data_IF_792750808378
#
_entry.id   IF_792750808378
#
_cell.length_a   1.000
_cell.length_b   1.000
_cell.length_c   1.000
_cell.angle_alpha   90.00
_cell.angle_beta   90.00
_cell.angle_gamma   90.00
#
_symmetry.space_group_name_H-M   'P 1'
#
loop_
_entity.id
_entity.type
_entity.pdbx_description
1 polymer ?
#
# COMPACT_ATOMS: atom_id res chain seq x y z
N UNK A 1 2.21 36.36 25.11
CA UNK A 1 2.27 35.54 23.95
C UNK A 1 1.40 34.80 23.49
N UNK A 2 0.71 35.19 22.61
CA UNK A 2 -0.47 34.26 21.82
C UNK A 2 0.48 33.22 21.19
N UNK A 3 0.04 32.49 21.59
CA UNK A 3 0.67 30.42 21.22
C UNK A 3 0.13 30.87 19.91
N UNK A 4 0.50 30.26 18.59
CA UNK A 4 0.13 30.71 17.56
C UNK A 4 -0.37 28.26 17.54
N UNK A 5 -2.32 28.90 17.52
CA UNK A 5 -2.99 27.71 17.72
C UNK A 5 -2.87 26.92 16.05
N UNK A 6 -1.68 25.85 16.19
CA UNK A 6 -2.26 24.79 15.09
C UNK A 6 -3.52 24.54 14.03
N UNK A 7 -2.87 24.96 12.91
CA UNK A 7 -4.24 24.84 11.75
C UNK A 7 -3.92 23.81 11.07
N UNK A 8 -5.13 23.46 10.09
CA UNK A 8 -4.31 22.47 9.11
C UNK A 8 -3.56 23.27 7.88
N UNK A 9 -3.78 24.53 7.72
CA UNK A 9 -2.50 24.88 6.98
C UNK A 9 -1.30 24.44 7.10
N UNK A 10 -0.95 24.54 8.27
CA UNK A 10 0.68 24.37 8.63
C UNK A 10 0.81 23.06 8.75
N UNK A 11 -0.34 22.11 8.56
CA UNK A 11 0.62 20.64 8.28
C UNK A 11 0.35 20.47 6.78
N UNK A 12 -0.87 20.87 5.89
CA UNK A 12 -0.68 21.17 4.49
C UNK A 12 0.97 21.80 3.96
N UNK A 13 1.49 22.72 4.38
CA UNK A 13 2.70 23.45 4.50
C UNK A 13 4.01 22.53 4.85
N UNK A 14 4.13 21.74 5.57
CA UNK A 14 4.92 21.22 6.29
C UNK A 14 5.64 20.15 4.92
N UNK A 15 6.84 20.16 4.70
CA UNK A 15 7.65 18.87 3.75
C UNK A 15 8.12 17.89 4.32
N UNK A 16 8.34 18.06 5.34
CA UNK A 16 8.54 16.91 6.29
C UNK A 16 7.75 16.06 6.81
N UNK A 17 7.86 14.62 5.87
CA UNK A 17 7.02 13.74 6.46
C UNK A 17 6.52 13.72 7.84
N UNK A 18 7.44 13.22 8.28
CA UNK A 18 7.20 12.94 9.64
C UNK A 18 6.77 13.69 10.79
N UNK A 19 7.07 15.17 10.62
CA UNK A 19 6.79 16.36 11.08
C UNK A 19 5.19 16.90 10.50
N UNK A 20 5.08 16.60 9.39
CA UNK A 20 3.25 16.61 8.84
C UNK A 20 2.25 15.53 9.59
N UNK A 21 2.91 14.61 9.95
CA UNK A 21 2.27 13.07 10.51
C UNK A 21 1.86 13.68 11.99
N UNK A 22 3.07 14.19 12.51
CA UNK A 22 2.61 14.94 14.05
C UNK A 22 2.28 15.73 13.97
N UNK A 23 1.96 16.71 13.25
CA UNK A 23 1.33 18.36 13.32
C UNK A 23 -0.44 17.43 13.40
N UNK A 24 -0.68 16.53 12.19
CA UNK A 24 -1.67 16.27 11.98
C UNK A 24 -2.29 15.24 13.09
N UNK A 25 -1.50 14.41 13.77
CA UNK A 25 -2.15 13.90 15.21
C UNK A 25 -2.05 14.97 16.15
N UNK A 26 -1.44 15.33 16.24
CA UNK A 26 -1.72 16.97 17.47
C UNK A 26 -2.71 17.49 17.26
N UNK A 27 -3.06 18.47 15.96
CA UNK A 27 -4.23 18.98 15.35
C UNK A 27 -5.49 17.85 15.80
N UNK A 28 -5.67 16.91 14.97
CA UNK A 28 -6.81 15.78 15.62
C UNK A 28 -7.29 15.85 17.09
N UNK A 29 -6.06 15.37 17.70
CA UNK A 29 -6.42 15.40 19.64
C UNK A 29 -6.68 16.68 19.72
N UNK A 30 -6.17 17.29 19.32
CA UNK A 30 -6.63 19.01 20.07
C UNK A 30 -8.02 19.21 19.79
N UNK A 31 -8.51 18.93 18.66
CA UNK A 31 -9.91 18.99 17.82
C UNK A 31 -11.17 18.12 18.34
N UNK A 32 -10.45 17.05 18.87
CA UNK A 32 -11.54 15.69 18.97
C UNK A 32 -12.74 15.41 19.84
N UNK A 33 -12.30 16.98 20.68
CA UNK A 33 -13.52 17.02 21.60
C UNK A 33 -14.18 18.43 21.63
N UNK A 34 -13.61 19.22 20.60
CA UNK A 34 -14.33 20.81 20.95
C UNK A 34 -14.44 21.57 19.73
N UNK A 35 -14.23 20.80 18.67
CA UNK A 35 -14.19 21.47 17.05
C UNK A 35 -14.21 19.77 15.84
N UNK A 36 -15.70 19.31 15.94
CA UNK A 36 -15.69 18.36 14.95
C UNK A 36 -15.27 18.32 13.25
N UNK A 37 -15.63 19.86 13.39
CA UNK A 37 -15.30 20.19 12.12
C UNK A 37 -14.10 20.29 11.81
N UNK A 38 -12.68 20.92 12.73
CA UNK A 38 -11.51 20.72 12.29
C UNK A 38 -11.35 19.43 12.61
N UNK A 39 -11.61 18.29 13.41
CA UNK A 39 -11.50 16.90 13.57
C UNK A 39 -11.16 16.34 12.01
N UNK A 40 -12.55 16.23 11.79
CA UNK A 40 -13.41 16.36 10.11
C UNK A 40 -12.10 16.43 8.67
N UNK A 41 -12.07 17.96 8.52
CA UNK A 41 -11.43 18.73 7.77
C UNK A 41 -9.81 18.19 8.29
N UNK A 42 -9.02 17.71 9.24
CA UNK A 42 -7.53 17.05 8.63
C UNK A 42 -7.92 15.45 8.76
N UNK A 43 -8.69 14.77 8.83
CA UNK A 43 -9.42 12.97 8.55
C UNK A 43 -9.73 13.28 7.70
N UNK A 44 -10.13 14.17 6.61
CA UNK A 44 -10.49 14.05 5.01
C UNK A 44 -9.37 14.20 4.15
N UNK A 45 -8.52 15.00 5.19
CA UNK A 45 -6.70 15.49 4.30
C UNK A 45 -6.19 14.39 4.59
N UNK A 46 -6.27 13.43 5.80
CA UNK A 46 -5.19 12.41 5.70
C UNK A 46 -5.78 10.91 4.73
N UNK A 47 -7.11 11.12 4.40
CA UNK A 47 -7.41 9.92 4.27
C UNK A 47 -7.93 10.30 2.50
N UNK A 48 -8.05 11.33 2.13
CA UNK A 48 -8.56 12.25 0.55
C UNK A 48 -7.89 11.35 -0.21
N UNK A 49 -6.70 11.34 -0.33
CA UNK A 49 -6.03 10.29 -1.18
C UNK A 49 -5.40 9.14 -0.61
N UNK A 50 -5.90 8.21 -0.42
CA UNK A 50 -5.65 7.08 0.90
C UNK A 50 -4.12 5.89 -0.52
N UNK A 51 -4.46 6.16 -1.81
CA UNK A 51 -2.87 5.35 -2.24
C UNK A 51 -1.82 6.20 -2.36
N UNK A 52 -2.40 7.58 -2.82
CA UNK A 52 -0.97 8.60 -3.23
C UNK A 52 -0.84 9.09 -2.24
N UNK A 53 -1.27 9.49 -1.21
CA UNK A 53 -0.93 10.69 0.45
C UNK A 53 0.33 10.06 0.80
N UNK A 54 1.59 9.41 0.80
CA UNK A 54 2.52 9.10 1.64
C UNK A 54 2.89 9.55 2.82
N UNK A 55 2.42 10.92 2.93
CA UNK A 55 2.80 11.61 4.33
C UNK A 55 2.13 11.45 5.56
N UNK A 56 1.14 9.96 5.53
CA UNK A 56 0.34 9.48 6.53
C UNK A 56 0.93 7.96 6.77
N UNK A 57 0.94 7.26 7.42
CA UNK A 57 1.37 6.05 7.59
C UNK A 57 -0.31 5.41 7.45
N UNK A 58 -0.22 4.12 7.44
CA UNK A 58 -1.64 3.35 7.10
C UNK A 58 -2.12 3.04 8.45
N UNK A 59 -1.65 3.07 9.68
CA UNK A 59 -2.51 3.19 10.87
C UNK A 59 -2.89 4.31 11.35
N UNK A 60 -2.55 5.38 11.16
CA UNK A 60 -2.94 6.79 11.11
C UNK A 60 -4.26 6.66 10.17
N UNK A 61 -3.68 6.68 8.67
CA UNK A 61 -5.07 6.54 8.01
C UNK A 61 -6.11 5.85 8.24
N UNK A 62 -6.27 4.67 8.69
CA UNK A 62 -7.14 3.80 9.56
C UNK A 62 -7.83 4.73 10.19
N UNK A 63 -7.01 5.05 11.82
CA UNK A 63 -7.55 5.98 12.61
C UNK A 63 -8.54 7.27 12.52
N UNK A 64 -8.11 7.83 11.14
CA UNK A 64 -8.46 9.15 10.88
C UNK A 64 -9.97 8.40 9.56
N UNK A 65 -9.95 7.55 8.93
CA UNK A 65 -11.09 6.81 8.40
C UNK A 65 -11.94 6.55 9.40
N UNK A 66 -11.72 5.88 10.32
CA UNK A 66 -12.91 4.74 11.53
C UNK A 66 -13.31 5.93 11.93
N UNK A 67 -12.92 7.47 12.53
CA UNK A 67 -13.59 9.04 13.27
C UNK A 67 -14.55 9.40 12.37
N UNK A 68 -14.34 9.06 10.65
CA UNK A 68 -15.20 9.81 9.56
C UNK A 68 -16.27 8.98 9.30
N UNK A 69 -16.43 7.62 9.62
CA UNK A 69 -17.05 6.69 9.35
C UNK A 69 -18.14 6.65 10.61
N UNK A 70 -17.53 7.22 12.10
CA UNK A 70 -18.47 7.05 12.90
C UNK A 70 -18.69 8.56 12.44
N UNK A 71 -18.33 9.78 12.51
CA UNK A 71 -19.07 10.90 12.20
C UNK A 71 -20.27 10.87 11.21
N UNK A 72 -19.67 9.98 9.60
CA UNK A 72 -21.32 10.24 9.09
C UNK A 72 -22.15 9.45 9.45
N UNK A 73 -22.15 8.00 9.97
CA UNK A 73 -23.09 7.62 10.70
C UNK A 73 -23.80 8.08 11.83
N UNK A 74 -23.53 8.74 12.38
CA UNK A 74 -23.95 9.74 13.62
C UNK A 74 -24.98 11.03 12.89
N UNK A 75 -24.40 11.39 11.53
CA UNK A 75 -25.00 12.40 10.95
C UNK A 75 -26.39 11.92 9.67
N UNK A 76 -26.01 10.73 9.59
CA UNK A 76 -27.02 9.61 8.96
C UNK A 76 -28.29 9.52 9.90
N UNK A 77 -27.83 8.80 11.44
CA UNK A 77 -28.82 8.82 11.96
C UNK A 77 -29.94 9.83 12.21
N UNK A 78 -28.94 11.04 12.83
CA UNK A 78 -29.56 12.05 13.43
C UNK A 78 -30.59 12.87 12.12
N UNK A 79 -29.81 12.61 10.57
CA UNK A 79 -31.05 12.79 9.57
C UNK A 79 -32.23 11.94 9.50
N UNK A 80 -31.92 10.53 9.67
CA UNK A 80 -33.61 10.04 9.66
C UNK A 80 -34.16 9.93 10.55
N UNK A 81 -33.83 10.37 12.08
CA UNK A 81 -34.37 11.02 13.19
C UNK A 81 -35.31 12.37 12.80
N UNK A 82 -34.80 13.37 12.42
CA UNK A 82 -35.75 14.00 12.03
C UNK A 82 -36.78 14.16 10.77
N UNK A 83 -35.51 13.61 10.18
CA UNK A 83 -36.73 13.25 8.52
C UNK A 83 -38.00 11.67 8.14
N UNK A 84 -38.42 10.88 9.41
CA UNK A 84 -38.24 9.43 9.09
C UNK A 84 -39.68 9.56 8.41
N UNK A 85 -40.12 10.44 7.31
CA UNK A 85 -41.02 10.36 6.05
C UNK A 85 -40.36 10.23 5.05
N UNK A 86 -38.95 10.86 4.81
CA UNK A 86 -38.13 11.03 3.50
C UNK A 86 -37.50 9.65 2.82
N UNK A 87 -38.38 9.52 1.82
CA UNK A 87 -38.14 8.07 1.25
C UNK A 87 -36.38 8.48 0.29
N UNK A 88 -35.60 9.56 0.86
CA UNK A 88 -34.58 9.82 0.62
C UNK A 88 -33.25 8.76 1.31
N UNK A 89 -32.37 9.20 0.55
CA UNK A 89 -31.13 8.90 1.58
C UNK A 89 -30.62 10.20 2.54
N UNK A 90 -30.23 9.24 3.66
CA UNK A 90 -30.10 10.03 4.72
C UNK A 90 -29.19 11.16 4.33
N UNK A 91 -28.45 12.63 5.33
CA UNK A 91 -27.62 13.34 5.15
C UNK A 91 -26.32 12.56 5.33
N UNK A 92 -25.30 12.72 4.73
CA UNK A 92 -24.03 12.31 5.10
C UNK A 92 -23.57 10.66 4.50
N UNK A 93 -24.72 9.97 4.24
CA UNK A 93 -25.03 8.86 3.38
C UNK A 93 -24.06 8.87 2.21
N UNK A 94 -23.80 9.31 1.21
CA UNK A 94 -22.94 9.78 0.20
C UNK A 94 -21.23 9.39 0.83
N UNK A 95 -20.92 10.77 1.36
CA UNK A 95 -19.89 10.43 2.14
C UNK A 95 -19.62 9.61 3.48
N UNK A 96 -20.31 8.71 3.90
CA UNK A 96 -20.01 7.62 4.50
C UNK A 96 -19.78 6.21 3.71
N UNK A 97 -20.43 5.90 2.60
CA UNK A 97 -20.44 5.39 1.16
C UNK A 97 -18.69 5.83 0.61
N UNK A 98 -18.45 7.02 0.29
CA UNK A 98 -17.38 7.13 -0.28
C UNK A 98 -15.99 6.92 1.60
N UNK A 99 -16.03 6.81 2.29
CA UNK A 99 -15.23 6.12 3.61
C UNK A 99 -14.80 4.62 3.36
N UNK A 100 -16.35 4.38 3.31
CA UNK A 100 -16.08 2.69 3.09
C UNK A 100 -15.75 2.02 1.81
N UNK A 101 -15.42 3.08 0.43
CA UNK A 101 -14.88 2.20 -0.01
C UNK A 101 -13.51 2.77 -0.07
N UNK A 102 -12.56 3.39 0.62
CA UNK A 102 -11.47 3.72 1.02
C UNK A 102 -10.83 2.52 1.76
N UNK A 103 -11.59 1.27 2.62
CA UNK A 103 -11.47 0.89 3.54
C UNK A 103 -10.34 -0.38 2.41
N UNK A 104 -10.79 -0.79 0.90
CA UNK A 104 -10.09 -1.75 0.50
C UNK A 104 -8.39 -1.44 -0.39
N UNK A 105 -8.33 0.45 0.23
CA UNK A 105 -7.20 0.87 -0.36
C UNK A 105 -6.24 0.42 1.06
N UNK A 106 -7.13 1.13 2.13
CA UNK A 106 -6.26 1.47 3.77
C UNK A 106 -6.05 0.34 4.31
N UNK A 107 -6.77 -0.75 4.32
CA UNK A 107 -6.57 -2.02 5.16
C UNK A 107 -5.13 -2.79 4.26
N UNK A 108 -5.34 -2.86 3.22
CA UNK A 108 -3.97 -3.80 2.59
C UNK A 108 -2.69 -3.24 3.24
N UNK A 109 -2.29 -1.83 3.66
CA UNK A 109 -1.47 -1.34 3.80
C UNK A 109 -1.20 -1.43 5.29
N UNK A 110 -1.75 -1.93 5.75
CA UNK A 110 -1.62 -1.86 7.34
C UNK A 110 -0.42 -3.09 7.58
N UNK A 111 -0.19 -4.20 6.65
CA UNK A 111 0.51 -4.98 6.78
C UNK A 111 2.35 -4.21 6.60
N UNK A 112 1.85 -3.20 5.65
CA UNK A 112 3.84 -2.47 5.06
C UNK A 112 4.12 -1.81 6.95
N UNK A 113 2.75 -1.50 7.45
CA UNK A 113 3.14 -0.43 8.99
C UNK A 113 3.78 -1.83 10.00
N UNK A 114 5.36 -1.73 10.36
CA UNK A 114 5.83 -2.37 11.20
C UNK A 114 5.45 -2.24 12.70
N UNK A 115 4.41 -1.01 13.40
CA UNK A 115 4.21 -0.59 14.77
C UNK A 115 3.22 -1.18 14.70
N UNK A 116 2.23 -1.78 13.80
CA UNK A 116 0.96 -2.47 14.08
C UNK A 116 1.37 -3.98 14.22
N UNK A 117 0.61 -3.83 15.36
CA UNK A 117 0.83 -5.71 15.74
C UNK A 117 -0.47 -6.60 14.64
N UNK A 118 -0.14 -8.04 15.23
CA UNK A 118 -0.86 -8.72 13.90
C UNK A 118 -2.35 -8.43 14.72
N UNK A 119 -2.53 -8.37 16.18
CA UNK A 119 -3.84 -8.25 16.28
C UNK A 119 -4.78 -6.75 15.65
N UNK A 120 -3.53 -6.02 15.82
CA UNK A 120 -4.59 -4.52 15.77
C UNK A 120 -5.09 -5.26 13.92
N UNK A 121 -4.09 -5.11 13.12
CA UNK A 121 -4.70 -5.63 12.16
C UNK A 121 -6.28 -6.69 11.30
N UNK A 122 -5.52 -7.79 12.53
CA UNK A 122 -7.00 -8.68 12.39
C UNK A 122 -8.09 -8.06 12.60
N UNK A 123 -8.08 -7.09 13.92
CA UNK A 123 -9.25 -5.94 14.22
C UNK A 123 -9.77 -5.27 13.14
N UNK A 124 -8.69 -4.63 12.66
CA UNK A 124 -9.34 -3.82 11.06
C UNK A 124 -9.81 -4.33 10.02
N UNK A 125 -9.68 -6.02 9.91
CA UNK A 125 -10.38 -6.93 8.86
C UNK A 125 -11.23 -7.22 9.19
N UNK A 126 -12.01 -7.24 10.25
CA UNK A 126 -13.06 -7.37 10.91
C UNK A 126 -13.92 -6.00 10.82
N UNK A 127 -13.47 -4.90 10.85
CA UNK A 127 -14.45 -3.76 11.41
C UNK A 127 -14.30 -3.67 9.80
N UNK A 128 -13.69 -3.65 8.49
CA UNK A 128 -13.94 -3.63 7.26
C UNK A 128 -15.06 -4.52 7.21
N UNK A 129 -15.28 -5.92 7.38
CA UNK A 129 -16.22 -7.13 6.99
C UNK A 129 -17.48 -6.59 7.91
N UNK A 130 -17.60 -6.31 8.76
CA UNK A 130 -18.29 -5.88 9.71
C UNK A 130 -19.31 -4.75 8.97
N UNK A 131 -18.73 -3.81 8.56
CA UNK A 131 -18.81 -2.53 7.50
C UNK A 131 -20.07 -3.13 6.17
N UNK A 132 -18.92 -4.00 5.56
CA UNK A 132 -19.15 -4.50 4.20
C UNK A 132 -20.96 -5.42 4.30
N UNK A 133 -20.61 -6.14 5.01
CA UNK A 133 -21.91 -7.39 5.51
C UNK A 133 -23.38 -6.23 5.83
N UNK A 134 -23.27 -5.24 6.74
CA UNK A 134 -24.22 -4.59 7.14
C UNK A 134 -24.86 -3.45 5.78
N UNK A 135 -23.80 -3.04 5.14
CA UNK A 135 -23.99 -2.85 4.23
C UNK A 135 -24.63 -3.51 3.14
N UNK A 136 -24.85 -4.83 3.01
CA UNK A 136 -24.98 -5.22 2.07
C UNK A 136 -23.66 -5.37 0.67
N UNK A 137 -23.01 -4.99 0.61
CA UNK A 137 -22.02 -5.04 0.08
C UNK A 137 -20.81 -6.64 -0.28
N UNK A 138 -20.65 -6.96 -1.31
CA UNK A 138 -19.80 -8.22 -1.82
C UNK A 138 -18.76 -7.89 -0.92
N UNK A 139 -18.10 -9.10 -0.31
CA UNK A 139 -17.17 -9.35 0.17
C UNK A 139 -15.94 -9.60 -1.17
N UNK A 140 -15.94 -9.46 -2.36
CA UNK A 140 -15.11 -9.62 -2.85
C UNK A 140 -13.85 -8.77 -2.62
N UNK A 141 -14.04 -7.27 -2.36
CA UNK A 141 -12.87 -6.69 -2.44
C UNK A 141 -12.49 -6.96 -0.68
N UNK A 142 -12.97 -7.57 -0.44
CA UNK A 142 -12.70 -7.95 1.43
C UNK A 142 -11.76 -9.10 1.36
N UNK A 143 -11.82 -10.17 0.60
CA UNK A 143 -11.23 -11.20 0.39
C UNK A 143 -9.94 -10.78 -0.75
N UNK A 144 -9.97 -9.93 -1.54
CA UNK A 144 -8.94 -9.17 -2.23
C UNK A 144 -8.06 -9.00 -1.15
N UNK A 145 -8.45 -7.60 -0.47
CA UNK A 145 -7.31 -7.43 0.82
C UNK A 145 -7.18 -8.42 1.57
N UNK A 146 -7.86 -9.13 1.76
CA UNK A 146 -6.71 -10.51 2.91
C UNK A 146 -6.19 -11.00 1.98
N UNK A 147 -5.90 -11.39 1.31
CA UNK A 147 -5.04 -12.06 0.06
C UNK A 147 -4.06 -11.03 -0.13
N UNK A 148 -4.03 -9.91 -0.24
CA UNK A 148 -2.89 -8.60 -0.73
C UNK A 148 -2.13 -8.61 1.18
N UNK A 149 -2.76 -8.39 2.10
CA UNK A 149 -2.00 -8.74 3.40
C UNK A 149 -1.14 -10.02 3.38
N UNK A 150 -2.28 -11.00 3.39
CA UNK A 150 -1.18 -12.23 3.02
C UNK A 150 -0.03 -12.28 2.17
N UNK A 151 -0.17 -11.90 1.29
CA UNK A 151 1.21 -11.60 0.05
C UNK A 151 2.26 -10.88 1.38
N UNK A 152 2.14 -9.53 1.49
CA UNK A 152 2.97 -8.90 2.48
C UNK A 152 3.30 -9.27 3.79
N UNK A 153 2.52 -10.41 4.23
CA UNK A 153 3.11 -10.89 4.96
C UNK A 153 3.69 -12.07 5.24
N UNK A 154 3.80 -12.51 3.85
CA UNK A 154 4.67 -14.38 3.68
C UNK A 154 3.72 -15.27 3.76
N UNK A 155 2.58 -15.37 3.99
CA UNK A 155 1.31 -16.30 4.45
C UNK A 155 0.96 -16.76 2.69
N UNK A 156 1.56 -17.73 2.46
CA UNK A 156 1.46 -18.51 1.31
C UNK A 156 0.17 -19.62 1.65
N UNK A 157 -0.04 -19.82 2.21
CA UNK A 157 -1.37 -21.19 2.57
C UNK A 157 -2.87 -20.01 2.92
N UNK A 158 -2.87 -18.92 3.32
CA UNK A 158 -3.79 -17.50 3.61
C UNK A 158 -4.06 -17.03 2.54
N UNK A 159 -2.92 -16.70 1.81
CA UNK A 159 -3.45 -16.39 0.26
C UNK A 159 -3.66 -17.04 -0.33
N UNK A 160 -3.47 -18.01 -0.83
CA UNK A 160 -4.18 -18.84 -1.75
C UNK A 160 -5.80 -19.08 -1.35
N UNK A 161 -6.08 -19.47 -0.09
CA UNK A 161 -7.22 -19.26 0.18
C UNK A 161 -8.30 -18.05 0.19
N UNK A 162 -7.88 -16.75 0.59
CA UNK A 162 -8.22 -15.29 0.16
C UNK A 162 -8.50 -15.41 -1.40
N UNK A 163 -7.39 -15.96 -2.07
CA UNK A 163 -7.77 -15.36 -3.83
C UNK A 163 -8.88 -16.63 -4.51
N UNK A 164 -8.81 -17.65 -3.44
CA UNK A 164 -10.29 -18.42 -4.16
C UNK A 164 -11.29 -18.23 -3.87
N UNK A 165 -11.07 -17.65 -2.54
CA UNK A 165 -12.62 -17.24 -2.31
C UNK A 165 -13.04 -15.75 -2.98
N UNK A 166 -11.70 -14.75 -3.44
CA UNK A 166 -12.35 -13.69 -3.85
C UNK A 166 -12.61 -13.96 -5.63
N UNK A 167 -11.63 -14.84 -6.14
CA UNK A 167 -12.62 -15.82 -7.59
C UNK A 167 -13.84 -16.27 -7.48
N UNK A 168 -14.12 -16.30 -6.63
CA UNK A 168 -15.43 -17.32 -6.45
C UNK A 168 -16.87 -16.19 -5.67
N UNK A 169 -16.69 -15.33 -5.20
CA UNK A 169 -17.66 -14.04 -4.90
C UNK A 169 -18.07 -12.84 -6.07
N UNK A 170 -18.55 -12.74 -6.22
CA UNK A 170 -19.28 -11.97 -7.36
C UNK A 170 -18.76 -10.27 -6.83
N UNK A 171 -18.48 -9.81 -7.89
CA UNK A 171 -18.13 -8.25 -8.13
C UNK A 171 -19.02 -7.34 -7.72
N UNK A 172 -18.96 -6.41 -6.96
CA UNK A 172 -20.10 -5.26 -7.34
C UNK A 172 -19.08 -3.81 -7.47
N UNK A 173 -20.10 -3.14 -7.72
CA UNK A 173 -19.07 -1.06 -7.54
C UNK A 173 -17.98 -1.32 -6.51
N UNK A 174 -17.79 -2.19 -5.05
CA UNK A 174 -16.39 -1.88 -4.42
C UNK A 174 -15.65 -2.41 -5.32
N UNK A 175 -16.08 -3.63 -6.66
CA UNK A 175 -14.55 -4.23 -6.56
C UNK A 175 -13.26 -2.72 -7.46
N UNK A 176 -11.95 -2.65 -7.41
CA UNK A 176 -11.51 -1.94 -8.36
C UNK A 176 -12.20 -1.96 -10.21
N UNK A 177 -11.00 -1.23 -10.83
CA UNK A 177 -11.20 -1.28 -12.37
C UNK A 177 -10.41 -2.94 -12.64
N UNK A 178 -10.69 -2.93 -13.67
CA UNK A 178 -10.31 -4.54 -14.75
C UNK A 178 -9.01 -4.68 -14.83
N UNK A 179 -8.14 -3.45 -15.09
CA UNK A 179 -7.20 -3.48 -14.87
C UNK A 179 -6.44 -3.62 -13.72
N UNK A 180 -6.85 -3.07 -12.80
CA UNK A 180 -5.56 -3.22 -11.47
C UNK A 180 -6.65 -4.79 -10.97
N UNK A 181 -7.84 -5.06 -10.80
CA UNK A 181 -8.12 -6.30 -10.75
C UNK A 181 -7.21 -7.76 -10.82
N UNK A 182 -6.51 -7.66 -12.42
CA UNK A 182 -6.13 -8.36 -13.06
C UNK A 182 -4.51 -8.08 -12.82
N UNK A 183 -3.81 -7.12 -12.28
CA UNK A 183 -2.71 -6.90 -11.28
C UNK A 183 -2.37 -7.56 -10.31
N UNK A 184 -3.97 -8.05 -9.55
CA UNK A 184 -3.22 -8.48 -8.44
C UNK A 184 -3.74 -10.06 -8.65
N UNK A 185 -3.88 -10.33 -9.79
CA UNK A 185 -3.60 -11.89 -9.94
C UNK A 185 -2.03 -12.27 -10.82
N UNK A 186 -1.57 -11.10 -11.41
CA UNK A 186 -0.02 -11.20 -11.59
C UNK A 186 0.67 -11.15 -10.04
N UNK A 187 -0.16 -10.34 -9.29
CA UNK A 187 1.14 -9.97 -7.69
C UNK A 187 0.67 -12.11 -7.03
N UNK A 188 -0.78 -12.67 -7.23
CA UNK A 188 -0.58 -13.37 -6.53
C UNK A 188 0.14 -14.54 -7.10
N UNK A 189 0.18 -14.86 -8.52
CA UNK A 189 1.10 -15.78 -9.12
C UNK A 189 1.94 -16.31 -8.91
N UNK A 190 2.66 -14.66 -8.68
CA UNK A 190 3.96 -14.86 -8.93
C UNK A 190 4.47 -14.86 -7.20
N UNK A 191 3.97 -14.74 -6.07
CA UNK A 191 3.83 -14.80 -4.83
C UNK A 191 3.77 -16.33 -4.47
N UNK A 192 3.08 -16.75 -5.09
CA UNK A 192 3.19 -18.36 -5.24
C UNK A 192 4.18 -19.17 -5.80
N UNK A 193 5.17 -18.06 -6.88
CA UNK A 193 6.11 -19.37 -7.79
C UNK A 193 5.39 -19.52 -8.93
N UNK A 194 4.23 -19.34 -9.08
CA UNK A 194 3.44 -19.79 -10.66
C UNK A 194 3.96 -18.42 -11.30
N UNK A 195 5.25 -18.75 -11.82
CA UNK A 195 5.57 -17.32 -12.50
C UNK A 195 4.99 -17.39 -14.17
N UNK A 196 5.08 -18.82 -14.52
CA UNK A 196 4.59 -18.34 -15.88
C UNK A 196 3.18 -18.08 -16.23
N UNK A 197 2.62 -18.32 -15.08
CA UNK A 197 0.88 -17.68 -15.06
C UNK A 197 1.08 -16.54 -14.63
N UNK A 198 1.64 -15.87 -13.65
CA UNK A 198 2.32 -14.08 -13.63
C UNK A 198 1.99 -13.45 -15.23
N UNK A 199 3.06 -13.87 -15.93
CA UNK A 199 3.66 -13.45 -17.13
C UNK A 199 2.38 -13.60 -18.24
N UNK A 200 1.51 -14.68 -18.07
CA UNK A 200 0.43 -14.92 -19.20
C UNK A 200 -0.53 -14.10 -18.48
N UNK A 201 -0.50 -13.85 -17.31
CA UNK A 201 -1.57 -13.14 -16.47
C UNK A 201 -1.35 -11.31 -16.60
N UNK A 202 -0.18 -10.81 -17.08
CA UNK A 202 0.25 -9.60 -17.62
C UNK A 202 0.00 -9.13 -18.69
N UNK A 203 -0.08 -9.89 -19.45
CA UNK A 203 -0.18 -9.53 -20.87
C UNK A 203 -1.25 -8.71 -21.46
N UNK A 204 -2.01 -8.73 -21.04
CA UNK A 204 -3.27 -7.66 -21.38
C UNK A 204 -2.79 -6.50 -21.15
N UNK A 205 -2.39 -6.06 -19.93
CA UNK A 205 -1.74 -5.40 -19.55
C UNK A 205 -0.26 -4.47 -20.01
N UNK A 206 0.93 -5.41 -20.61
CA UNK A 206 1.99 -5.12 -21.21
C UNK A 206 1.64 -4.90 -22.46
N UNK A 207 0.58 -5.52 -23.26
CA UNK A 207 0.51 -4.91 -24.57
C UNK A 207 -0.69 -3.72 -25.01
N UNK A 208 -0.67 -2.94 -23.66
CA UNK A 208 -2.22 -2.32 -23.79
C UNK A 208 -3.21 -2.15 -23.63
N UNK A 209 -3.47 -3.56 -23.73
CA UNK A 209 -5.25 -4.23 -24.08
C UNK A 209 -6.27 -3.20 -22.60
N UNK A 210 -5.58 -3.20 -21.33
CA UNK A 210 -6.29 -3.39 -20.34
C UNK A 210 -4.92 -2.05 -19.41
N UNK A 211 -5.40 -0.97 -19.13
CA UNK A 211 -4.99 0.38 -18.43
C UNK A 211 -5.78 1.08 -17.39
N UNK A 212 -5.09 1.50 -16.84
CA UNK A 212 -5.71 2.24 -15.81
C UNK A 212 -4.45 3.85 -15.64
N UNK A 213 -4.41 4.28 -14.63
CA UNK A 213 -3.89 5.82 -13.64
C UNK A 213 -2.45 4.56 -12.53
N UNK A 214 -2.89 3.70 -12.55
CA UNK A 214 -1.53 2.90 -11.77
C UNK A 214 -1.25 1.72 -12.63
N UNK A 215 -1.76 1.16 -13.43
CA UNK A 215 -1.18 0.28 -14.72
C UNK A 215 -1.11 0.95 -15.93
N UNK A 216 0.46 0.38 -16.74
CA UNK A 216 1.33 -0.92 -15.98
C UNK A 216 2.49 -0.49 -15.05
N UNK A 217 2.46 0.53 -14.53
CA UNK A 217 3.94 0.82 -13.32
C UNK A 217 3.41 -0.82 -12.40
N UNK A 218 2.64 -0.57 -11.49
CA UNK A 218 2.70 -1.61 -10.48
C UNK A 218 2.78 -2.98 -10.77
N UNK A 219 2.00 -3.45 -12.39
CA UNK A 219 2.36 -4.51 -12.88
C UNK A 219 3.70 -4.95 -13.57
N UNK A 220 4.87 -4.07 -13.40
CA UNK A 220 6.14 -4.53 -14.04
C UNK A 220 7.03 -5.23 -13.29
N UNK A 221 7.44 -4.75 -11.90
CA UNK A 221 7.72 -5.48 -10.93
C UNK A 221 7.37 -7.07 -10.96
N UNK A 222 6.38 -7.37 -10.55
CA UNK A 222 6.17 -8.85 -10.97
C UNK A 222 6.20 -9.53 -11.84
N UNK A 223 5.98 -8.99 -13.21
CA UNK A 223 6.05 -9.94 -14.44
C UNK A 223 8.12 -9.68 -14.53
N UNK A 224 8.47 -8.92 -14.46
CA UNK A 224 10.00 -8.96 -14.58
C UNK A 224 10.84 -9.72 -13.58
N UNK A 225 10.29 -9.87 -12.41
CA UNK A 225 10.95 -10.63 -11.63
C UNK A 225 10.61 -12.14 -12.26
N UNK A 226 9.40 -12.28 -12.53
CA UNK A 226 8.66 -13.87 -12.93
C UNK A 226 9.55 -14.02 -13.85
N UNK A 227 10.10 -13.07 -14.81
CA UNK A 227 10.44 -13.67 -16.20
C UNK A 227 11.75 -13.87 -16.03
N UNK A 228 12.74 -13.29 -14.81
CA UNK A 228 13.94 -13.70 -14.30
C UNK A 228 14.17 -14.94 -13.58
N UNK A 229 12.70 -15.57 -12.83
CA UNK A 229 13.01 -16.54 -12.33
C UNK A 229 12.52 -17.98 -13.15
N UNK A 230 11.93 -17.63 -14.24
CA UNK A 230 12.16 -18.78 -15.44
C UNK A 230 13.58 -18.50 -16.53
N UNK A 231 14.59 -17.74 -16.06
CA UNK A 231 15.78 -17.28 -16.99
C UNK A 231 15.30 -16.73 -18.27
N UNK A 232 14.35 -15.66 -18.42
CA UNK A 232 14.16 -15.13 -19.47
C UNK A 232 14.51 -13.84 -19.69
N UNK A 233 16.06 -13.84 -19.45
CA UNK A 233 16.52 -12.69 -19.36
C UNK A 233 16.59 -11.29 -20.23
N UNK A 234 16.69 -11.57 -21.30
CA UNK A 234 16.07 -10.74 -22.70
C UNK A 234 15.46 -10.31 -22.56
N UNK A 235 13.67 -10.50 -22.41
CA UNK A 235 12.78 -10.00 -22.57
C UNK A 235 12.08 -9.62 -20.86
N UNK A 236 12.73 -9.78 -20.11
CA UNK A 236 12.98 -9.30 -18.00
C UNK A 236 13.64 -7.19 -18.70
N UNK A 237 15.17 -7.79 -19.56
CA UNK A 237 15.77 -6.17 -20.02
C UNK A 237 15.13 -5.63 -19.93
N UNK A 238 14.43 -6.13 -21.21
CA UNK A 238 13.72 -4.87 -21.99
C UNK A 238 12.58 -4.10 -21.47
N UNK A 239 11.76 -5.21 -20.76
CA UNK A 239 10.92 -5.07 -19.56
C UNK A 239 11.01 -3.77 -18.95
N UNK A 240 12.05 -4.30 -18.11
CA UNK A 240 12.74 -3.10 -17.20
C UNK A 240 13.33 -1.58 -18.10
N UNK A 241 13.56 -1.35 -19.44
CA UNK A 241 14.13 -0.84 -19.94
C UNK A 241 12.85 0.42 -20.04
N UNK A 242 11.56 -0.53 -20.26
CA UNK A 242 9.70 0.25 -20.75
C UNK A 242 10.38 0.70 -19.17
N UNK A 243 9.84 -0.16 -18.30
CA UNK A 243 9.09 0.49 -16.82
C UNK A 243 10.04 1.38 -16.56
N UNK A 244 11.50 2.01 -16.41
CA UNK A 244 12.40 3.05 -15.72
C UNK A 244 11.70 3.83 -16.57
N UNK A 245 11.90 4.33 -17.80
CA UNK A 245 11.30 5.01 -18.98
C UNK A 245 9.71 5.61 -18.76
N UNK A 246 8.89 4.63 -18.46
CA UNK A 246 7.49 5.25 -17.73
C UNK A 246 7.46 6.03 -16.86
N UNK A 247 8.21 5.57 -15.87
CA UNK A 247 7.96 6.27 -14.35
C UNK A 247 9.16 7.57 -14.18
N UNK A 248 8.13 8.65 -13.95
CA UNK A 248 8.51 10.03 -13.97
C UNK A 248 8.14 10.18 -11.97
N UNK A 249 9.25 9.98 -11.31
CA UNK A 249 9.45 10.16 -10.03
C UNK A 249 9.23 11.69 -9.70
N UNK A 250 9.46 12.89 -10.14
CA UNK A 250 9.14 14.01 -10.54
C UNK A 250 8.36 14.65 -10.53
N UNK A 251 7.29 14.10 -12.02
CA UNK A 251 6.06 14.25 -11.58
C UNK A 251 4.91 13.46 -10.79
N UNK A 252 4.93 12.42 -9.94
CA UNK A 252 3.84 11.27 -9.77
C UNK A 252 4.98 10.31 -8.60
N UNK A 253 5.19 11.16 -7.83
CA UNK A 253 5.95 10.79 -6.52
C UNK A 253 4.83 9.43 -6.12
N UNK A 254 4.03 9.09 -6.35
CA UNK A 254 3.45 7.74 -5.76
C UNK A 254 4.31 6.87 -6.23
N UNK A 255 4.68 7.06 -7.34
CA UNK A 255 5.95 5.57 -7.58
C UNK A 255 6.69 5.65 -7.59
N UNK A 256 7.45 6.20 -6.62
CA UNK A 256 8.51 6.25 -5.88
C UNK A 256 8.72 4.79 -5.26
N UNK A 257 8.18 4.04 -4.75
CA UNK A 257 8.21 3.20 -4.03
C UNK A 257 8.31 2.13 -4.77
N UNK A 258 8.42 1.79 -6.48
CA UNK A 258 8.68 1.05 -7.82
C UNK A 258 10.24 1.10 -7.92
N UNK A 259 10.98 2.05 -7.60
CA UNK A 259 12.36 2.48 -7.67
C UNK A 259 13.29 1.36 -6.69
N UNK A 260 13.01 1.13 -5.41
CA UNK A 260 14.19 0.30 -5.28
C UNK A 260 13.73 -1.37 -5.63
N UNK A 261 12.52 -1.22 -5.94
CA UNK A 261 12.23 -3.00 -6.58
C UNK A 261 13.10 -2.45 -8.12
N UNK A 262 12.77 -1.62 -8.80
CA UNK A 262 13.76 -1.60 -10.07
C UNK A 262 15.27 -1.73 -10.29
N UNK A 263 15.56 -1.13 -8.88
CA UNK A 263 16.89 -1.16 -8.85
C UNK A 263 17.48 -2.82 -8.32
N UNK A 264 16.75 -3.26 -7.55
CA UNK A 264 17.03 -4.94 -7.31
C UNK A 264 16.88 -5.69 -8.47
N UNK A 265 15.62 -5.52 -9.03
CA UNK A 265 15.94 -6.38 -10.79
C UNK A 265 17.04 -6.10 -11.49
N UNK A 266 17.31 -4.77 -11.91
CA UNK A 266 18.52 -4.41 -12.39
C UNK A 266 20.17 -5.38 -11.99
N UNK A 267 19.80 -5.24 -10.51
CA UNK A 267 21.05 -5.59 -9.69
C UNK A 267 20.63 -7.59 -9.79
N UNK A 268 19.75 -8.37 -10.25
CA UNK A 268 19.58 -9.64 -10.87
C UNK A 268 19.68 -9.81 -11.83
N UNK A 269 19.76 -8.87 -12.71
CA UNK A 269 20.35 -8.83 -14.22
C UNK A 269 21.62 -8.42 -14.72
N UNK A 270 21.93 -8.29 -13.34
CA UNK A 270 23.76 -8.09 -13.58
C UNK A 270 24.30 -6.73 -13.89
N UNK A 271 22.90 -5.55 -14.19
CA UNK A 271 23.18 -4.25 -14.34
C UNK A 271 23.76 -3.12 -12.93
N UNK A 272 24.27 -3.59 -12.32
CA UNK A 272 24.83 -3.33 -11.06
C UNK A 272 24.87 -1.84 -10.78
N UNK A 273 26.18 -1.38 -12.35
CA UNK A 273 25.98 0.40 -11.82
C UNK A 273 24.82 0.94 -12.34
N UNK A 274 23.48 0.16 -12.88
CA UNK A 274 22.05 1.00 -13.41
C UNK A 274 21.19 1.21 -12.09
N UNK A 275 21.41 -0.52 -11.14
CA UNK A 275 20.70 -0.58 -10.16
C UNK A 275 21.40 0.78 -9.04
N UNK A 276 22.83 1.31 -8.96
CA UNK A 276 23.39 1.82 -7.99
C UNK A 276 22.37 3.57 -7.95
N UNK A 277 22.79 3.37 -9.85
CA UNK A 277 22.21 5.12 -10.13
C UNK A 277 20.92 5.16 -9.83
N UNK A 278 20.02 3.86 -10.01
CA UNK A 278 18.85 4.51 -9.58
C UNK A 278 18.46 4.88 -7.82
N UNK A 279 19.26 3.95 -7.33
CA UNK A 279 19.37 4.22 -5.65
C UNK A 279 19.64 6.06 -5.66
N UNK A 280 20.63 6.34 -6.22
CA UNK A 280 21.12 7.84 -6.04
C UNK A 280 20.47 8.97 -6.61
N UNK A 281 19.75 8.37 -7.72
CA UNK A 281 19.25 9.62 -8.15
C UNK A 281 17.90 9.86 -7.51
N UNK A 282 17.08 8.61 -6.75
CA UNK A 282 16.07 9.17 -5.95
C UNK A 282 16.15 8.50 -4.56
N UNK A 283 17.46 8.42 -4.14
CA UNK A 283 17.56 8.59 -2.50
C UNK A 283 16.57 9.29 -1.58
N UNK A 284 16.91 10.59 -2.00
CA UNK A 284 16.30 11.64 -0.95
C UNK A 284 14.86 11.92 -1.33
N UNK A 285 14.06 11.09 -2.26
CA UNK A 285 12.77 11.11 -2.20
C UNK A 285 12.37 10.14 -1.39
N UNK A 286 12.88 9.30 -1.55
CA UNK A 286 12.62 7.60 -0.93
C UNK A 286 12.83 7.72 0.39
N UNK A 287 13.81 8.29 1.03
CA UNK A 287 14.25 8.92 2.58
C UNK A 287 12.61 9.79 3.28
N UNK A 288 12.32 10.56 2.19
CA UNK A 288 11.48 11.73 2.79
C UNK A 288 10.51 10.95 2.86
N UNK A 289 9.49 9.98 2.26
CA UNK A 289 8.49 8.90 2.25
C UNK A 289 8.58 7.58 3.16
N UNK A 290 10.14 7.07 3.73
CA UNK A 290 10.17 6.02 4.20
C UNK A 290 10.01 6.01 5.78
N UNK A 291 9.84 7.62 6.68
CA UNK A 291 8.97 7.44 7.55
C UNK A 291 7.83 6.73 8.34
N UNK A 292 6.87 6.99 7.54
CA UNK A 292 5.51 6.31 6.97
C UNK A 292 4.95 5.14 6.20
N UNK A 293 6.16 4.73 5.60
CA UNK A 293 6.33 3.23 5.06
C UNK A 293 7.40 2.63 5.25
N UNK A 294 7.16 1.77 5.76
CA UNK A 294 8.50 0.90 6.74
C UNK A 294 8.41 -0.34 5.63
N UNK A 295 7.68 -0.78 4.62
CA UNK A 295 8.39 -1.36 3.67
C UNK A 295 8.88 -0.21 2.54
N UNK A 296 8.66 0.39 2.03
CA UNK A 296 9.41 1.09 1.36
C UNK A 296 11.13 1.33 1.96
N UNK A 297 10.84 1.70 3.11
CA UNK A 297 12.34 1.54 3.71
C UNK A 297 13.21 0.47 3.66
N UNK A 298 12.27 -0.82 3.99
CA UNK A 298 13.19 -1.94 3.67
C UNK A 298 13.62 -2.24 2.52
N UNK A 299 12.75 -2.11 1.37
CA UNK A 299 12.85 -2.70 0.09
C UNK A 299 14.11 -1.72 -0.40
N UNK A 300 14.19 -0.44 0.23
CA UNK A 300 15.41 0.56 -0.02
C UNK A 300 16.40 0.31 0.41
N UNK A 301 16.30 -0.61 1.71
CA UNK A 301 17.55 -1.27 2.69
C UNK A 301 18.03 -2.03 1.46
N UNK A 302 17.02 -3.00 1.19
CA UNK A 302 17.47 -4.31 0.39
C UNK A 302 18.37 -3.92 -0.87
N UNK A 303 17.82 -3.09 -1.76
CA UNK A 303 18.48 -2.64 -2.57
C UNK A 303 20.04 -1.71 -2.59
N UNK A 304 19.98 -1.00 -1.63
CA UNK A 304 21.46 -0.96 -1.61
C UNK A 304 22.48 -1.53 -0.91
N UNK A 305 21.77 -3.12 -0.28
CA UNK A 305 23.13 -3.88 0.28
C UNK A 305 24.54 -4.80 -0.26
N UNK A 306 23.77 -4.47 -1.83
CA UNK A 306 25.12 -5.31 -3.00
C UNK A 306 25.97 -4.09 -2.65
N UNK A 307 25.76 -2.94 -1.97
CA UNK A 307 26.66 -1.35 -2.29
C UNK A 307 27.30 -1.13 -1.32
N UNK A 308 26.55 -1.42 -0.12
CA UNK A 308 26.60 -0.68 1.65
C UNK A 308 26.51 -1.98 2.80
N UNK A 309 27.53 -2.34 3.06
CA UNK A 309 27.44 -3.37 4.40
C UNK A 309 26.76 -2.84 5.81
N UNK A 310 26.56 -1.85 5.59
CA UNK A 310 25.98 -0.73 6.73
C UNK A 310 24.02 -0.87 6.18
N UNK A 311 24.02 -0.94 5.19
CA UNK A 311 22.51 -1.05 4.40
C UNK A 311 22.03 -2.40 4.62
N UNK A 312 23.26 -3.69 4.49
CA UNK A 312 22.80 -4.79 4.44
C UNK A 312 22.44 -5.29 5.65
N UNK A 313 23.23 -4.58 6.66
CA UNK A 313 22.75 -5.47 8.23
C UNK A 313 21.59 -4.36 8.51
N UNK A 314 21.08 -3.57 8.52
CA UNK A 314 19.94 -2.62 8.89
C UNK A 314 19.00 -3.67 7.65
N UNK A 315 18.98 -3.95 6.35
CA UNK A 315 18.21 -4.68 5.88
C UNK A 315 17.58 -6.10 6.50
N UNK A 316 19.09 -6.60 7.16
CA UNK A 316 18.63 -8.10 7.82
C UNK A 316 18.06 -7.90 9.55
N UNK A 317 18.24 -6.67 9.86
CA UNK A 317 17.33 -6.24 11.59
C UNK A 317 16.11 -5.78 10.58
N UNK A 318 15.81 -5.32 9.89
CA UNK A 318 14.21 -4.48 9.76
C UNK A 318 13.47 -5.93 9.03
N UNK A 319 13.84 -6.64 8.28
CA UNK A 319 13.62 -8.04 7.34
C UNK A 319 12.86 -8.82 8.91
N UNK A 320 14.07 -8.99 9.83
CA UNK A 320 13.75 -10.08 11.28
C UNK A 320 12.31 -9.38 11.89
N UNK A 321 12.17 -8.03 12.22
CA UNK A 321 11.33 -7.65 12.82
C UNK A 321 9.99 -7.46 12.53
N UNK A 322 9.91 -7.65 10.67
CA UNK A 322 8.81 -8.09 9.88
C UNK A 322 8.51 -9.69 10.12
N UNK A 323 9.36 -10.20 10.12
CA UNK A 323 9.37 -11.68 10.06
C UNK A 323 8.55 -12.38 11.59
N UNK A 324 9.14 -11.84 12.37
CA UNK A 324 8.85 -12.04 13.61
C UNK A 324 7.44 -11.57 14.15
N UNK A 325 6.88 -10.11 13.95
CA UNK A 325 5.42 -9.86 13.68
C UNK A 325 4.90 -10.90 13.09
N UNK A 326 5.27 -11.07 11.90
CA UNK A 326 4.46 -12.12 11.14
C UNK A 326 4.39 -13.75 11.22
N UNK A 327 5.29 -13.92 12.10
CA UNK A 327 5.51 -15.44 12.59
C UNK A 327 6.29 -16.56 11.36
N UNK A 328 6.78 -16.17 10.52
CA UNK A 328 7.39 -16.15 9.72
C UNK A 328 8.99 -15.87 9.02
N UNK A 329 10.07 -16.43 8.23
CA UNK A 329 11.35 -16.18 7.70
C UNK A 329 11.03 -15.29 6.16
N UNK A 330 9.84 -15.48 5.91
CA UNK A 330 9.78 -14.76 4.55
C UNK A 330 10.38 -13.91 3.93
N UNK A 331 10.48 -12.32 4.65
CA UNK A 331 11.37 -11.58 4.35
C UNK A 331 12.72 -11.84 4.52
N UNK A 332 13.62 -12.24 5.68
CA UNK A 332 14.79 -12.71 4.88
C UNK A 332 15.17 -14.18 3.92
N UNK A 333 14.35 -14.44 3.86
CA UNK A 333 14.40 -15.93 2.74
C UNK A 333 14.47 -14.87 1.79
N UNK A 334 13.85 -13.77 1.73
CA UNK A 334 14.00 -12.85 0.16
C UNK A 334 15.43 -12.17 0.20
N UNK A 335 15.79 -11.75 1.29
CA UNK A 335 17.30 -11.01 1.23
C UNK A 335 18.47 -12.02 1.28
N UNK A 336 18.28 -13.58 1.37
CA UNK A 336 18.81 -14.56 1.43
C UNK A 336 19.15 -15.31 -0.52
N UNK A 337 18.05 -15.20 -0.88
CA UNK A 337 17.74 -14.86 -2.10
C UNK A 337 18.32 -14.34 -3.15
N UNK A 338 18.07 -12.82 -2.45
CA UNK A 338 19.03 -11.75 -3.01
C UNK A 338 20.28 -12.17 -3.76
N UNK A 339 20.71 -12.13 -2.29
CA UNK A 339 22.90 -11.95 -2.11
C UNK A 339 23.29 -13.90 -2.50
N UNK A 340 22.66 -14.59 -1.90
CA UNK A 340 23.17 -16.23 -2.33
C UNK A 340 23.37 -16.03 -0.62
N UNK A 341 23.78 -17.47 -0.14
CA UNK A 341 24.16 -18.07 0.87
C UNK A 341 25.74 -17.86 1.20
N UNK A 342 26.40 -17.01 -0.25
CA UNK A 342 27.96 -17.25 -0.01
C UNK A 342 28.48 -16.07 -0.19
N UNK A 343 27.97 -14.76 -0.83
CA UNK A 343 28.67 -13.74 -0.72
C UNK A 343 28.80 -12.79 0.05
N UNK A 344 28.07 -12.67 1.50
CA UNK A 344 28.70 -11.75 2.71
C UNK A 344 29.39 -12.49 3.98
N UNK A 345 30.96 -12.56 2.98
CA UNK A 345 31.74 -12.37 4.01
C UNK A 345 32.68 -11.04 4.13
#
# INVERSE_FOLDING_TARGET
>A
MSQNRLTLSDIISESDYRKRQSKAIDLFNQSLKNNPETTRAVCDFVVGDPLNNRSFSPGFKLHCLNWLIDHHLDRCNESYEQHPEDDGFPEGFDDLIDCQWKFKWIIPMLARDLFLDKKEIEEANETMRYHYENMRFSLSSFYKTLMLQNILSGDHAAAKENFQKWQQTATDEFSDCPACEQTEQVNFYHFIGQYQKAIDAAQPILTGEMTCAEVPHITYHPAIDSMIRLDKYEEAERLLDEAIDKINVEEDEEFVRLIPLFSQLAYKLGQSQRALDLMNRHGDTIIRHAPNDNMLYLDYLIALSPFDEKAAQHAREFAADFDKRNGNSHYQSQIEFMFGSGNLQ
#
